data_IF_214882861391
#
_entry.id   IF_214882861391
#
_cell.length_a   1.000
_cell.length_b   1.000
_cell.length_c   1.000
_cell.angle_alpha   90.00
_cell.angle_beta   90.00
_cell.angle_gamma   90.00
#
_symmetry.space_group_name_H-M   'P 1'
#
loop_
_entity.id
_entity.type
_entity.pdbx_description
1 polymer ?
#
# COMPACT_ATOMS: atom_id res chain seq x y z
N UNK A 1 22.71 35.07 -28.50
CA UNK A 1 21.37 34.87 -27.72
C UNK A 1 20.31 34.60 -29.08
N UNK A 2 20.08 33.04 -28.72
CA UNK A 2 19.24 32.36 -30.08
C UNK A 2 18.69 31.12 -28.91
N UNK A 3 17.65 30.82 -28.60
CA UNK A 3 16.53 30.06 -28.21
C UNK A 3 16.73 29.06 -29.17
N UNK A 4 17.17 27.65 -29.06
CA UNK A 4 16.14 26.51 -29.81
C UNK A 4 15.03 25.92 -28.97
N UNK A 5 14.09 26.34 -29.26
CA UNK A 5 12.53 26.04 -29.04
C UNK A 5 12.27 24.73 -30.19
N UNK A 6 12.80 23.26 -30.16
CA UNK A 6 12.10 22.26 -31.23
C UNK A 6 11.88 21.61 -29.45
N UNK A 7 10.88 20.59 -30.41
CA UNK A 7 10.81 19.36 -30.52
C UNK A 7 9.07 18.52 -29.48
N UNK A 8 8.18 19.32 -29.74
CA UNK A 8 6.72 18.65 -28.96
C UNK A 8 6.13 18.31 -30.31
N UNK A 9 6.43 18.61 -31.20
CA UNK A 9 5.43 18.60 -32.49
C UNK A 9 5.13 16.86 -33.52
N UNK A 10 6.83 16.59 -32.86
CA UNK A 10 6.89 15.09 -33.81
C UNK A 10 6.66 13.81 -33.30
N UNK A 11 6.23 13.89 -31.95
CA UNK A 11 5.57 12.35 -31.33
C UNK A 11 4.02 12.59 -31.56
N UNK A 12 3.38 13.74 -31.40
CA UNK A 12 1.76 13.30 -31.98
C UNK A 12 1.47 12.68 -33.38
N UNK A 13 2.45 13.05 -34.51
CA UNK A 13 2.42 13.09 -35.67
C UNK A 13 1.86 11.50 -35.73
N UNK A 14 3.59 10.53 -34.91
CA UNK A 14 3.76 9.71 -35.06
C UNK A 14 2.59 8.28 -34.12
N UNK A 15 1.79 9.52 -33.55
CA UNK A 15 1.06 7.99 -33.04
C UNK A 15 -0.38 8.16 -33.46
N UNK A 16 -0.77 9.03 -34.46
CA UNK A 16 -1.84 8.85 -35.64
C UNK A 16 -1.35 8.04 -36.62
N UNK A 17 -0.13 7.99 -36.40
CA UNK A 17 0.85 7.05 -38.10
C UNK A 17 0.29 5.46 -37.61
N UNK A 18 -0.04 5.45 -36.54
CA UNK A 18 0.21 3.97 -36.08
C UNK A 18 -1.36 4.05 -35.97
N UNK A 19 -2.38 4.38 -35.81
CA UNK A 19 -4.07 4.18 -35.58
C UNK A 19 -4.21 3.85 -37.35
N UNK A 20 -4.02 4.75 -38.41
CA UNK A 20 -4.20 4.40 -39.42
C UNK A 20 -3.99 3.06 -40.19
N UNK A 21 -3.39 2.16 -39.61
CA UNK A 21 -2.82 1.05 -40.35
C UNK A 21 -3.34 -0.28 -39.61
N UNK A 22 -4.20 -0.05 -39.00
CA UNK A 22 -5.39 -1.41 -38.91
C UNK A 22 -6.06 -2.26 -39.93
N UNK A 23 -5.59 -1.84 -41.24
CA UNK A 23 -7.09 -2.49 -41.93
C UNK A 23 -7.44 -4.06 -41.78
N UNK A 24 -8.48 -4.11 -41.17
CA UNK A 24 -9.49 -5.56 -40.49
C UNK A 24 -8.49 -6.27 -41.59
N UNK A 25 -7.25 -7.10 -41.27
CA UNK A 25 -7.50 -8.48 -41.27
C UNK A 25 -7.89 -9.59 -41.57
N UNK A 26 -8.62 -9.64 -43.15
CA UNK A 26 -10.01 -10.62 -43.17
C UNK A 26 -9.45 -11.36 -43.11
N UNK A 27 -10.17 -12.35 -41.80
CA UNK A 27 -9.45 -13.91 -41.56
C UNK A 27 -10.64 -14.66 -42.21
N UNK A 28 -10.01 -15.73 -43.41
CA UNK A 28 -11.19 -16.48 -43.53
C UNK A 28 -10.72 -18.18 -43.15
N UNK A 29 -12.13 -18.60 -42.70
CA UNK A 29 -12.04 -20.00 -43.14
C UNK A 29 -12.69 -20.83 -43.66
N UNK A 30 -12.14 -22.02 -44.05
CA UNK A 30 -12.21 -23.17 -44.70
C UNK A 30 -13.19 -23.63 -44.91
N UNK A 31 -14.42 -23.97 -45.20
CA UNK A 31 -15.53 -24.77 -44.85
C UNK A 31 -15.24 -26.39 -45.08
N UNK A 32 -16.25 -27.30 -45.16
CA UNK A 32 -15.80 -28.65 -45.33
C UNK A 32 -16.04 -28.74 -47.40
N UNK A 33 -17.28 -27.53 -47.52
CA UNK A 33 -17.40 -27.37 -49.07
C UNK A 33 -16.34 -26.90 -49.72
N UNK A 34 -14.85 -26.61 -49.09
CA UNK A 34 -13.68 -26.05 -50.06
C UNK A 34 -14.18 -24.36 -50.23
N UNK A 35 -15.09 -23.97 -49.90
CA UNK A 35 -15.08 -22.56 -50.00
C UNK A 35 -14.62 -21.73 -48.98
N UNK A 36 -13.90 -20.38 -48.98
CA UNK A 36 -13.75 -19.55 -48.09
C UNK A 36 -14.70 -19.11 -47.53
N UNK A 37 -15.12 -18.57 -46.49
CA UNK A 37 -15.58 -18.23 -46.42
C UNK A 37 -15.21 -16.78 -45.03
N UNK A 38 -15.57 -15.44 -45.22
CA UNK A 38 -14.79 -14.77 -44.60
C UNK A 38 -15.07 -14.39 -43.00
N UNK A 39 -14.18 -15.08 -42.21
CA UNK A 39 -14.50 -14.71 -40.66
C UNK A 39 -14.38 -13.31 -40.38
N UNK A 40 -15.63 -12.30 -40.76
CA UNK A 40 -16.02 -11.22 -40.00
C UNK A 40 -15.64 -11.12 -38.51
N UNK A 41 -14.97 -9.88 -38.21
CA UNK A 41 -14.21 -9.98 -37.24
C UNK A 41 -14.70 -10.54 -35.82
N UNK A 42 -14.50 -11.75 -35.45
CA UNK A 42 -15.32 -12.25 -34.34
C UNK A 42 -16.54 -11.15 -33.28
N UNK A 43 -17.63 -12.23 -34.04
CA UNK A 43 -18.79 -11.37 -32.90
C UNK A 43 -18.27 -10.93 -31.19
N UNK A 44 -17.59 -11.60 -30.95
CA UNK A 44 -17.10 -11.16 -29.42
C UNK A 44 -15.90 -10.32 -29.52
N UNK A 45 -14.65 -9.51 -30.69
CA UNK A 45 -14.17 -8.61 -30.84
C UNK A 45 -15.78 -7.36 -31.25
N UNK A 46 -16.33 -7.49 -32.21
CA UNK A 46 -17.36 -6.13 -31.95
C UNK A 46 -17.74 -5.60 -30.82
N UNK A 47 -18.36 -7.01 -30.35
CA UNK A 47 -19.35 -6.95 -28.94
C UNK A 47 -18.12 -5.89 -28.17
N UNK A 48 -16.98 -6.53 -27.86
CA UNK A 48 -16.11 -5.61 -27.42
C UNK A 48 -15.77 -4.17 -27.28
N UNK A 49 -15.97 -3.70 -28.68
CA UNK A 49 -15.41 -2.46 -29.59
C UNK A 49 -16.88 -2.11 -29.08
N UNK A 50 -18.28 -1.91 -29.06
CA UNK A 50 -19.19 -1.52 -28.72
C UNK A 50 -19.46 -1.25 -27.29
N UNK A 51 -19.20 -1.90 -26.29
CA UNK A 51 -18.88 -2.21 -25.16
C UNK A 51 -18.24 -0.98 -24.15
N UNK A 52 -16.76 -1.28 -25.45
CA UNK A 52 -15.90 0.54 -25.05
C UNK A 52 -16.10 1.67 -25.69
N UNK A 53 -17.19 1.67 -26.35
CA UNK A 53 -17.90 2.89 -27.20
C UNK A 53 -18.68 3.62 -26.45
N UNK A 54 -19.56 2.66 -25.65
CA UNK A 54 -20.62 3.05 -24.36
C UNK A 54 -20.05 3.13 -23.27
N UNK A 55 -19.01 2.55 -22.86
CA UNK A 55 -17.74 3.47 -21.20
C UNK A 55 -17.34 4.78 -22.06
N UNK A 56 -17.14 4.86 -23.01
CA UNK A 56 -16.61 6.71 -23.36
C UNK A 56 -18.22 7.22 -23.38
N UNK A 57 -18.94 7.17 -24.16
CA UNK A 57 -20.16 7.73 -23.83
C UNK A 57 -20.71 8.18 -22.60
N UNK A 58 -20.27 7.11 -21.36
CA UNK A 58 -20.90 7.24 -19.96
C UNK A 58 -19.60 7.91 -19.28
N UNK A 59 -18.32 8.32 -19.83
CA UNK A 59 -17.59 9.46 -19.39
C UNK A 59 -18.25 10.79 -19.76
N UNK A 60 -18.77 10.95 -21.02
CA UNK A 60 -19.43 11.86 -21.59
C UNK A 60 -20.32 12.59 -21.00
N UNK A 61 -21.22 11.73 -20.00
CA UNK A 61 -22.46 12.05 -18.93
C UNK A 61 -23.62 12.35 -19.42
N UNK A 62 -23.68 11.91 -21.57
CA UNK A 62 -24.73 11.76 -21.97
C UNK A 62 -25.78 10.94 -21.47
N UNK A 63 -26.50 11.02 -20.60
CA UNK A 63 -27.52 9.85 -19.68
C UNK A 63 -28.21 9.14 -21.10
N UNK A 64 -29.17 9.62 -22.36
CA UNK A 64 -30.20 9.40 -22.88
C UNK A 64 -29.07 8.68 -24.31
N UNK A 65 -28.20 9.42 -24.76
CA UNK A 65 -27.00 8.55 -25.48
C UNK A 65 -26.83 7.25 -25.02
N UNK A 66 -25.99 7.02 -22.95
CA UNK A 66 -25.59 6.08 -22.68
C UNK A 66 -27.12 4.66 -22.54
N UNK A 67 -28.44 5.14 -22.21
CA UNK A 67 -29.40 4.29 -22.68
C UNK A 67 -29.66 3.69 -24.04
N UNK A 68 -30.02 4.84 -25.08
CA UNK A 68 -29.58 4.27 -26.55
C UNK A 68 -28.85 3.36 -26.78
N UNK A 69 -27.38 3.76 -26.63
CA UNK A 69 -26.48 2.31 -27.20
C UNK A 69 -26.29 1.27 -26.49
N UNK A 70 -27.10 1.27 -24.98
CA UNK A 70 -26.97 -0.12 -24.40
C UNK A 70 -28.14 -0.76 -25.14
N UNK A 71 -29.27 -0.07 -25.48
CA UNK A 71 -30.35 -0.46 -25.73
C UNK A 71 -30.35 -1.04 -27.70
N UNK A 72 -29.57 -0.25 -28.31
CA UNK A 72 -28.62 -1.33 -29.30
C UNK A 72 -28.53 -2.38 -29.09
N UNK A 73 -26.54 -1.95 -28.01
CA UNK A 73 -25.96 -3.69 -27.77
C UNK A 73 -26.36 -4.54 -27.36
N UNK A 74 -27.68 -4.38 -26.74
CA UNK A 74 -28.71 -5.59 -26.25
C UNK A 74 -29.50 -6.06 -27.70
N UNK A 75 -30.06 -5.68 -28.44
CA UNK A 75 -30.29 -5.84 -29.80
C UNK A 75 -29.35 -6.64 -30.76
N UNK A 76 -28.29 -6.30 -30.63
CA UNK A 76 -27.27 -6.51 -31.77
C UNK A 76 -26.90 -7.87 -31.55
N UNK A 77 -26.53 -7.67 -29.69
CA UNK A 77 -25.61 -8.91 -29.64
C UNK A 77 -26.37 -9.87 -27.99
N UNK A 78 -27.72 -10.38 -28.41
CA UNK A 78 -27.89 -11.15 -27.28
C UNK A 78 -27.75 -11.84 -26.58
N UNK A 79 -26.71 -12.74 -27.29
CA UNK A 79 -26.09 -13.86 -26.81
C UNK A 79 -25.01 -13.41 -25.58
N UNK A 80 -24.51 -12.36 -25.77
CA UNK A 80 -23.26 -11.49 -24.88
C UNK A 80 -24.23 -10.81 -23.47
N UNK A 81 -25.07 -10.78 -23.65
CA UNK A 81 -25.60 -9.90 -22.54
C UNK A 81 -26.88 -10.75 -21.73
N UNK A 82 -25.65 -10.37 -20.11
CA UNK A 82 -26.25 -10.52 -19.19
C UNK A 82 -26.53 -9.69 -18.37
N UNK A 83 -27.29 -9.81 -16.98
CA UNK A 83 -27.80 -8.87 -15.67
C UNK A 83 -26.42 -8.26 -15.22
N UNK A 84 -24.91 -9.11 -15.61
CA UNK A 84 -23.88 -8.11 -15.41
C UNK A 84 -23.45 -7.14 -15.79
N UNK A 85 -23.25 -6.98 -17.31
CA UNK A 85 -23.58 -5.76 -18.06
C UNK A 85 -24.53 -4.54 -17.59
N UNK A 86 -25.88 -4.96 -17.23
CA UNK A 86 -26.53 -4.00 -17.06
C UNK A 86 -25.56 -3.46 -15.60
N UNK A 87 -25.16 -4.32 -14.83
CA UNK A 87 -24.94 -3.51 -13.22
C UNK A 87 -23.71 -3.40 -13.63
N UNK A 88 -22.76 -3.45 -14.29
CA UNK A 88 -21.46 -2.92 -14.49
C UNK A 88 -21.69 -1.36 -15.37
N UNK A 89 -22.63 -1.00 -16.13
CA UNK A 89 -23.17 0.26 -17.03
C UNK A 89 -23.70 0.88 -15.96
N UNK A 90 -24.16 0.58 -14.73
CA UNK A 90 -25.76 1.33 -14.01
C UNK A 90 -24.31 1.77 -13.10
N UNK A 91 -23.08 1.03 -12.44
CA UNK A 91 -22.11 1.34 -11.84
C UNK A 91 -21.08 2.65 -12.58
N UNK A 92 -21.09 2.57 -13.63
CA UNK A 92 -19.92 3.31 -14.83
C UNK A 92 -20.72 4.61 -14.28
N UNK A 93 -22.17 5.16 -14.67
CA UNK A 93 -22.98 5.82 -14.89
C UNK A 93 -23.27 6.79 -13.36
N UNK A 94 -23.18 6.01 -12.31
CA UNK A 94 -22.75 6.58 -11.55
C UNK A 94 -21.28 6.68 -10.86
N UNK A 95 -20.46 6.05 -11.35
CA UNK A 95 -19.02 6.51 -11.58
C UNK A 95 -18.81 7.64 -11.96
N UNK A 96 -19.12 8.54 -12.84
CA UNK A 96 -18.77 9.06 -13.51
C UNK A 96 -19.67 10.78 -12.95
N UNK A 97 -21.03 10.26 -12.53
CA UNK A 97 -21.57 11.26 -11.70
C UNK A 97 -20.84 11.49 -10.58
N UNK A 98 -19.96 11.29 -10.00
CA UNK A 98 -19.29 11.35 -8.79
C UNK A 98 -20.19 10.90 -7.44
N UNK A 99 -21.24 9.53 -7.91
CA UNK A 99 -22.37 8.75 -7.09
C UNK A 99 -21.71 7.81 -6.50
N UNK A 100 -20.46 8.01 -5.75
CA UNK A 100 -19.71 6.84 -5.41
C UNK A 100 -20.64 5.82 -4.43
N UNK A 101 -21.17 5.85 -3.43
CA UNK A 101 -22.12 5.59 -2.88
C UNK A 101 -23.31 4.15 -3.45
N UNK A 102 -23.57 4.76 -5.05
CA UNK A 102 -24.74 4.23 -5.64
C UNK A 102 -23.66 3.59 -6.72
N UNK A 103 -22.40 3.04 -7.45
CA UNK A 103 -21.69 2.77 -8.21
C UNK A 103 -21.26 2.08 -7.42
N UNK A 104 -21.00 1.85 -6.15
CA UNK A 104 -20.14 0.81 -5.26
C UNK A 104 -21.56 0.33 -4.86
N UNK A 105 -22.88 0.12 -4.72
CA UNK A 105 -23.72 -0.75 -4.52
C UNK A 105 -24.05 -1.62 -6.10
N UNK A 106 -23.79 -1.30 -7.14
CA UNK A 106 -23.79 -2.01 -8.37
C UNK A 106 -22.47 -2.61 -8.43
N UNK A 107 -21.57 -2.21 -8.38
CA UNK A 107 -20.79 -3.06 -8.17
C UNK A 107 -20.14 -4.31 -7.48
N UNK A 108 -20.85 -4.02 -5.99
CA UNK A 108 -20.48 -5.09 -4.98
C UNK A 108 -21.45 -5.84 -5.36
N UNK A 109 -23.05 -5.64 -6.10
CA UNK A 109 -23.64 -6.73 -6.11
C UNK A 109 -22.99 -7.43 -7.94
N UNK A 110 -22.92 -7.21 -8.67
CA UNK A 110 -21.84 -7.26 -9.73
C UNK A 110 -20.71 -8.40 -9.30
N UNK A 111 -19.98 -8.02 -8.42
CA UNK A 111 -19.09 -8.90 -7.78
C UNK A 111 -18.97 -10.22 -6.98
N UNK A 112 -20.70 -9.42 -6.39
CA UNK A 112 -20.88 -10.73 -5.57
C UNK A 112 -22.01 -12.24 -6.46
N UNK A 113 -22.27 -11.65 -7.32
CA UNK A 113 -23.57 -12.23 -8.38
C UNK A 113 -23.19 -12.99 -9.18
N UNK A 114 -22.03 -12.31 -9.71
CA UNK A 114 -21.43 -12.82 -11.08
C UNK A 114 -19.91 -12.60 -10.89
N UNK A 115 -19.33 -13.79 -9.62
CA UNK A 115 -17.52 -13.28 -9.63
C UNK A 115 -17.05 -13.50 -10.74
N UNK A 116 -17.73 -14.46 -12.26
CA UNK A 116 -16.98 -14.88 -12.92
C UNK A 116 -17.00 -13.84 -14.09
N UNK A 117 -17.75 -12.54 -14.16
CA UNK A 117 -17.96 -11.49 -15.17
C UNK A 117 -16.81 -11.02 -15.84
N UNK A 118 -16.75 -11.20 -17.08
CA UNK A 118 -15.20 -10.33 -17.74
C UNK A 118 -15.36 -9.01 -17.24
N UNK A 119 -16.34 -8.03 -16.57
CA UNK A 119 -16.12 -6.90 -15.94
C UNK A 119 -15.93 -6.82 -14.59
N UNK A 120 -15.31 -8.00 -14.10
CA UNK A 120 -14.97 -8.09 -12.33
C UNK A 120 -14.08 -7.46 -12.34
N UNK A 121 -12.76 -7.51 -13.36
CA UNK A 121 -11.27 -6.56 -13.19
C UNK A 121 -11.29 -5.07 -13.56
N UNK A 122 -12.32 -5.13 -14.23
CA UNK A 122 -12.63 -3.71 -14.41
C UNK A 122 -13.17 -2.42 -13.47
N UNK A 123 -14.09 -3.37 -13.04
CA UNK A 123 -14.65 -2.79 -11.39
C UNK A 123 -13.90 -2.98 -9.87
N UNK A 124 -13.60 -3.93 -9.97
CA UNK A 124 -11.86 -3.67 -9.06
C UNK A 124 -11.24 -2.42 -8.86
N UNK A 125 -10.81 -2.52 -10.21
CA UNK A 125 -9.81 -0.92 -10.56
C UNK A 125 -10.93 0.02 -10.34
N UNK A 126 -12.25 0.26 -10.85
CA UNK A 126 -13.28 1.15 -10.31
C UNK A 126 -13.03 1.60 -8.68
N UNK A 127 -13.38 0.27 -8.20
CA UNK A 127 -13.48 0.42 -6.51
C UNK A 127 -12.33 0.86 -6.03
N UNK A 128 -10.95 0.55 -6.69
CA UNK A 128 -9.78 1.23 -6.10
C UNK A 128 -9.38 2.35 -6.34
N UNK A 129 -10.04 3.13 -7.42
CA UNK A 129 -9.91 4.17 -7.36
C UNK A 129 -10.77 5.07 -6.73
N UNK A 130 -12.31 5.08 -6.32
CA UNK A 130 -12.75 5.81 -5.28
C UNK A 130 -12.35 5.18 -3.95
N UNK A 131 -11.67 4.15 -3.40
CA UNK A 131 -10.94 4.14 -2.50
C UNK A 131 -9.71 5.27 -2.46
N UNK A 132 -9.12 5.02 -2.96
CA UNK A 132 -7.78 6.24 -3.52
C UNK A 132 -8.35 7.28 -2.78
N UNK A 133 -9.20 7.56 -3.63
CA UNK A 133 -10.32 9.38 -3.67
C UNK A 133 -10.53 9.27 -1.85
N UNK A 134 -10.97 8.32 -1.70
CA UNK A 134 -11.39 8.71 0.38
C UNK A 134 -9.87 8.22 0.92
N UNK A 135 -9.12 7.85 0.89
CA UNK A 135 -8.07 7.19 1.40
C UNK A 135 -7.43 9.37 1.15
N UNK A 136 -7.57 9.66 -0.09
CA UNK A 136 -6.94 11.05 -0.05
C UNK A 136 -7.81 12.28 0.26
N UNK A 137 -9.19 11.93 1.42
CA UNK A 137 -9.47 12.60 2.32
C UNK A 137 -10.85 13.01 1.48
N UNK A 138 -11.38 12.45 0.48
CA UNK A 138 -12.88 12.77 -0.04
C UNK A 138 -14.12 12.46 1.37
N UNK A 139 -15.04 13.34 1.07
CA UNK A 139 -15.54 13.57 2.37
C UNK A 139 -16.87 12.08 2.00
N UNK A 140 -17.96 11.73 2.71
CA UNK A 140 -18.90 10.92 2.61
C UNK A 140 -19.97 11.32 3.36
N UNK A 141 -21.34 11.12 3.19
CA UNK A 141 -22.34 12.30 3.46
C UNK A 141 -22.61 10.77 4.62
N UNK A 142 -23.01 11.37 5.81
CA UNK A 142 -23.96 10.40 6.82
C UNK A 142 -25.00 10.95 7.10
N UNK A 143 -26.15 10.01 6.85
CA UNK A 143 -27.32 10.71 6.98
C UNK A 143 -27.98 11.78 6.49
N UNK A 144 -27.40 11.73 5.20
CA UNK A 144 -27.59 12.96 4.10
C UNK A 144 -27.27 14.30 4.47
N UNK A 145 -27.17 14.78 6.01
CA UNK A 145 -26.52 16.09 6.41
C UNK A 145 -24.93 16.49 6.80
N UNK A 146 -24.39 15.20 7.15
CA UNK A 146 -22.97 15.42 7.71
C UNK A 146 -22.40 15.00 6.93
N UNK A 147 -20.96 15.17 6.29
CA UNK A 147 -20.12 15.14 5.41
C UNK A 147 -18.66 15.07 6.43
N UNK A 148 -18.39 13.19 6.72
CA UNK A 148 -17.01 13.37 7.27
C UNK A 148 -16.30 12.89 6.18
N UNK A 149 -14.98 13.01 6.57
CA UNK A 149 -13.85 12.11 5.66
C UNK A 149 -13.93 10.97 5.59
N UNK A 150 -13.74 10.62 4.70
CA UNK A 150 -13.97 8.90 4.40
C UNK A 150 -12.96 7.98 4.38
N UNK A 151 -12.41 8.49 5.22
CA UNK A 151 -10.87 7.44 5.50
C UNK A 151 -10.65 6.04 5.90
N UNK A 152 -11.94 5.83 6.71
CA UNK A 152 -12.16 4.53 7.02
C UNK A 152 -12.74 4.13 5.72
N UNK A 153 -13.85 4.38 5.22
CA UNK A 153 -14.41 3.48 3.70
C UNK A 153 -13.23 3.14 3.00
N UNK A 154 -12.32 4.19 2.69
CA UNK A 154 -11.58 3.94 1.79
C UNK A 154 -10.44 2.59 2.26
N UNK A 155 -10.08 2.60 3.52
CA UNK A 155 -9.37 1.60 4.35
C UNK A 155 -10.07 -0.06 3.81
N UNK A 156 -11.77 0.10 4.61
CA UNK A 156 -12.08 -1.17 4.02
C UNK A 156 -12.46 -1.16 2.62
N UNK A 157 -12.66 -0.52 2.01
CA UNK A 157 -12.55 -0.62 0.38
C UNK A 157 -11.45 -1.88 -0.35
N UNK A 158 -10.12 -0.73 0.03
CA UNK A 158 -9.04 -0.92 0.06
C UNK A 158 -8.75 -2.88 0.39
N UNK A 159 -9.17 -2.94 1.45
CA UNK A 159 -8.96 -4.33 2.01
C UNK A 159 -9.85 -5.46 1.52
N UNK A 160 -11.31 -5.20 1.04
CA UNK A 160 -12.20 -6.15 0.08
C UNK A 160 -11.32 -6.31 -1.20
N UNK A 161 -10.70 -5.36 -1.76
CA UNK A 161 -10.06 -6.00 -2.84
C UNK A 161 -8.99 -6.82 -2.98
N UNK A 162 -7.60 -6.67 -1.50
CA UNK A 162 -6.84 -7.16 -1.70
C UNK A 162 -7.93 -8.35 -1.20
N UNK A 163 -8.60 -8.67 -0.60
CA UNK A 163 -9.35 -10.11 0.06
C UNK A 163 -9.70 -10.24 -1.34
N UNK A 164 -9.78 -10.05 -2.11
CA UNK A 164 -11.10 -10.70 -3.70
C UNK A 164 -9.77 -10.86 -4.56
N UNK A 165 -9.13 -10.00 -4.81
CA UNK A 165 -7.97 -10.17 -6.18
C UNK A 165 -6.63 -10.57 -5.89
N UNK A 166 -6.57 -10.69 -4.38
CA UNK A 166 -5.38 -11.53 -3.76
C UNK A 166 -3.77 -10.54 -4.19
N UNK A 167 -2.76 -11.12 -3.03
CA UNK A 167 -1.59 -10.65 -2.60
C UNK A 167 -0.46 -11.02 -3.67
N UNK A 168 -0.60 -12.04 -4.52
CA UNK A 168 0.40 -13.22 -4.73
C UNK A 168 0.43 -12.78 -6.41
N UNK A 169 0.10 -12.19 -6.97
CA UNK A 169 0.65 -11.18 -8.22
C UNK A 169 1.15 -9.93 -8.38
N UNK A 170 2.38 -9.59 -9.02
CA UNK A 170 3.02 -8.44 -9.07
C UNK A 170 1.96 -7.30 -9.96
N UNK A 171 1.87 -6.37 -9.58
CA UNK A 171 0.50 -5.54 -10.20
C UNK A 171 -0.85 -5.70 -9.93
N UNK A 172 -1.08 -6.95 -9.15
CA UNK A 172 -2.38 -7.09 -8.87
C UNK A 172 -3.07 -5.53 -8.46
N UNK A 173 -3.97 -5.70 -8.61
CA UNK A 173 -4.91 -4.33 -7.87
C UNK A 173 -4.93 -4.43 -6.26
N UNK A 174 -4.82 -6.15 -5.68
CA UNK A 174 -4.91 -6.29 -4.69
C UNK A 174 -3.70 -6.24 -4.07
N UNK A 175 -2.55 -6.43 -4.54
CA UNK A 175 -1.54 -5.86 -3.79
C UNK A 175 -0.89 -4.42 -3.65
N UNK A 176 -1.66 -3.91 -5.15
CA UNK A 176 -1.67 -1.90 -5.36
C UNK A 176 -2.65 -1.72 -4.09
N UNK A 177 -3.87 -2.37 -3.49
CA UNK A 177 -4.78 -1.90 -2.58
C UNK A 177 -4.01 -2.08 -1.08
N UNK A 178 -3.58 -2.88 -0.54
CA UNK A 178 -2.69 -3.45 0.59
C UNK A 178 -1.38 -2.55 0.71
N UNK A 179 -0.62 -2.04 -0.21
CA UNK A 179 0.21 -1.08 -0.46
C UNK A 179 -0.40 0.25 0.27
N UNK A 180 -1.61 0.50 -0.27
CA UNK A 180 -2.07 1.92 -0.60
C UNK A 180 -2.87 2.00 1.04
N UNK A 181 -3.12 0.56 1.84
CA UNK A 181 -3.51 0.55 2.88
C UNK A 181 -2.40 0.86 3.49
N UNK A 182 -1.20 0.21 3.89
CA UNK A 182 0.27 0.64 4.54
C UNK A 182 0.34 2.18 4.53
N UNK A 183 0.64 2.38 3.26
CA UNK A 183 1.07 4.17 2.77
C UNK A 183 0.26 5.17 3.80
N UNK A 184 -1.05 4.99 3.27
CA UNK A 184 -2.00 5.56 4.35
C UNK A 184 -1.96 5.37 5.76
N UNK A 185 -1.94 4.34 6.54
CA UNK A 185 -1.42 4.68 8.11
C UNK A 185 -0.17 4.74 8.39
N UNK A 186 0.52 4.99 7.46
CA UNK A 186 2.05 5.52 7.57
C UNK A 186 2.05 6.94 7.36
N UNK A 187 1.58 7.47 6.96
CA UNK A 187 0.46 8.92 6.51
C UNK A 187 0.16 9.67 7.83
N UNK A 188 -0.32 9.13 8.36
CA UNK A 188 -1.57 9.00 9.56
C UNK A 188 -0.90 8.96 10.90
N UNK A 189 0.48 8.50 10.98
CA UNK A 189 1.46 7.97 12.02
C UNK A 189 0.98 6.46 12.86
N UNK A 190 0.03 6.13 12.31
CA UNK A 190 -0.44 4.65 12.63
C UNK A 190 0.72 3.47 12.32
N UNK A 191 1.58 4.09 13.36
CA UNK A 191 3.12 2.69 12.62
C UNK A 191 2.70 1.60 13.37
N UNK A 192 2.44 1.18 14.19
CA UNK A 192 1.84 -0.49 14.38
C UNK A 192 0.96 -0.60 13.19
N UNK A 193 -0.46 -0.17 13.02
CA UNK A 193 -1.49 -0.87 11.97
C UNK A 193 -0.52 -0.64 10.52
N UNK A 194 0.41 0.11 10.29
CA UNK A 194 1.43 -0.05 8.43
C UNK A 194 2.31 -0.95 9.31
N UNK A 195 2.83 -1.39 10.00
CA UNK A 195 3.55 -2.39 10.12
C UNK A 195 2.96 -3.87 10.16
N UNK A 196 1.77 -3.82 10.74
CA UNK A 196 1.15 -5.20 10.62
C UNK A 196 0.81 -5.53 9.13
N UNK A 197 0.42 -4.36 8.16
CA UNK A 197 -0.50 -4.80 7.30
C UNK A 197 1.05 -4.86 5.88
N UNK A 198 2.80 -4.15 6.30
CA UNK A 198 3.74 -4.63 5.59
C UNK A 198 4.15 -5.87 5.97
N UNK A 199 3.87 -6.15 6.90
CA UNK A 199 4.02 -7.89 7.71
C UNK A 199 3.44 -9.01 6.57
N UNK A 200 2.24 -8.50 6.48
CA UNK A 200 0.93 -9.42 5.59
C UNK A 200 1.37 -9.38 4.47
N UNK A 201 2.02 -7.95 3.20
CA UNK A 201 2.68 -8.01 2.12
C UNK A 201 3.58 -8.82 2.23
N UNK A 202 4.42 -8.73 3.24
CA UNK A 202 5.88 -9.73 3.25
C UNK A 202 5.81 -11.24 3.72
N UNK A 203 4.72 -11.58 4.08
CA UNK A 203 4.08 -12.89 3.74
C UNK A 203 4.04 -13.25 2.63
N UNK A 204 3.77 -13.21 1.76
CA UNK A 204 3.18 -13.12 0.32
C UNK A 204 4.74 -13.35 -0.49
N UNK A 205 5.40 -11.80 -0.40
CA UNK A 205 6.60 -11.37 -0.97
C UNK A 205 8.06 -11.52 -0.38
N UNK A 206 8.34 -12.73 0.30
CA UNK A 206 9.81 -12.76 1.11
C UNK A 206 11.02 -11.87 0.28
N UNK A 207 11.47 -12.08 -1.16
CA UNK A 207 12.18 -11.67 -1.79
C UNK A 207 11.56 -10.85 -2.93
N UNK A 208 12.86 -9.73 -4.20
CA UNK A 208 12.06 -9.13 -5.09
C UNK A 208 12.19 -7.39 -4.98
N UNK A 209 11.95 -6.68 -5.53
CA UNK A 209 11.11 -5.95 -5.11
C UNK A 209 10.04 -5.10 -3.83
N UNK A 210 9.25 -6.02 -4.21
CA UNK A 210 8.27 -5.65 -2.68
C UNK A 210 8.40 -6.33 -1.48
N UNK A 211 9.03 -7.40 -1.10
CA UNK A 211 9.27 -8.23 -0.05
C UNK A 211 10.67 -6.95 0.17
N UNK A 212 11.58 -6.36 -0.59
CA UNK A 212 12.89 -5.80 0.36
C UNK A 212 11.93 -4.49 0.44
N UNK A 213 10.93 -4.36 -0.28
CA UNK A 213 10.43 -3.03 0.47
C UNK A 213 9.62 -3.02 1.73
N UNK A 214 8.86 -4.15 1.74
CA UNK A 214 8.32 -4.40 2.60
C UNK A 214 9.14 -4.74 4.21
N UNK A 215 10.13 -5.55 4.24
CA UNK A 215 11.39 -5.32 5.10
C UNK A 215 11.97 -4.43 5.78
N UNK A 216 11.92 -3.17 5.03
CA UNK A 216 12.75 -1.94 5.12
C UNK A 216 11.03 -1.28 5.96
N UNK A 217 9.99 -1.09 5.78
CA UNK A 217 8.67 -0.26 6.24
C UNK A 217 9.08 -1.11 7.31
N UNK A 218 8.58 -2.40 7.29
CA UNK A 218 8.54 -3.32 8.88
C UNK A 218 9.45 -2.42 9.84
N UNK A 219 11.27 -2.41 9.68
CA UNK A 219 12.05 -2.41 10.61
C UNK A 219 11.31 -0.51 10.96
N UNK A 220 11.33 0.46 10.08
CA UNK A 220 10.95 1.74 9.95
C UNK A 220 9.73 1.90 10.24
N UNK A 221 8.86 1.18 10.36
CA UNK A 221 7.16 1.50 11.28
C UNK A 221 7.54 1.16 12.57
N UNK A 222 8.50 0.14 13.03
CA UNK A 222 8.50 -0.55 14.77
C UNK A 222 9.76 0.97 15.09
N UNK A 223 10.68 1.09 14.69
CA UNK A 223 11.48 2.45 15.26
C UNK A 223 10.43 3.69 15.09
N UNK A 224 9.67 4.06 14.48
CA UNK A 224 8.47 5.28 14.56
C UNK A 224 7.58 4.94 15.70
N UNK A 225 7.45 4.10 15.52
CA UNK A 225 6.50 3.34 16.80
C UNK A 225 6.41 3.79 18.49
N UNK A 226 8.09 3.25 18.34
CA UNK A 226 9.07 3.28 19.88
C UNK A 226 9.17 4.84 20.11
N UNK A 227 9.45 5.59 18.42
CA UNK A 227 9.62 7.45 19.20
C UNK A 227 8.53 8.15 18.74
N UNK A 228 7.44 7.78 18.84
CA UNK A 228 6.27 8.70 19.27
C UNK A 228 6.10 9.16 20.27
N UNK A 229 6.02 8.21 21.35
CA UNK A 229 5.88 9.08 22.48
C UNK A 229 7.20 10.40 22.53
N UNK A 230 7.03 11.06 23.54
CA UNK A 230 7.67 12.24 24.18
C UNK A 230 9.27 11.12 24.36
N UNK A 231 10.53 11.69 24.42
CA UNK A 231 11.85 11.20 24.32
C UNK A 231 12.14 10.32 26.00
N UNK A 232 11.61 11.96 26.68
CA UNK A 232 11.32 11.29 28.33
C UNK A 232 11.04 10.00 28.66
N UNK A 233 9.89 9.65 27.71
CA UNK A 233 9.09 8.48 28.04
C UNK A 233 9.30 7.29 27.85
N UNK A 234 10.17 7.22 26.93
CA UNK A 234 10.78 5.90 25.98
C UNK A 234 11.71 5.11 26.60
N UNK A 235 12.13 5.77 28.16
CA UNK A 235 12.56 4.76 28.34
C UNK A 235 12.16 3.72 29.24
N UNK A 236 11.00 4.21 29.60
CA UNK A 236 10.09 3.52 30.50
C UNK A 236 8.98 2.34 29.68
N UNK A 237 9.20 2.48 28.29
CA UNK A 237 8.33 1.55 27.46
C UNK A 237 8.64 0.36 27.55
N UNK A 238 7.35 -0.47 26.54
CA UNK A 238 8.59 -2.05 26.41
C UNK A 238 9.56 -1.88 25.45
N UNK A 239 10.67 -2.22 25.21
CA UNK A 239 11.37 -2.09 24.18
C UNK A 239 11.40 -3.44 22.78
N UNK A 240 10.02 -3.97 22.87
CA UNK A 240 9.99 -5.08 22.26
C UNK A 240 9.92 -4.60 20.51
N UNK A 241 9.43 -3.03 20.23
CA UNK A 241 9.74 -2.60 19.03
C UNK A 241 11.03 -2.20 18.85
N UNK A 242 11.84 -1.69 19.60
CA UNK A 242 13.18 -1.87 19.39
C UNK A 242 13.94 -2.96 19.07
N UNK A 243 13.75 -3.94 19.48
CA UNK A 243 14.82 -5.31 19.51
C UNK A 243 13.95 -5.74 18.07
N UNK A 244 12.69 -5.71 17.64
CA UNK A 244 11.77 -6.09 16.33
C UNK A 244 12.58 -5.27 15.16
N UNK A 245 12.37 -3.67 15.42
CA UNK A 245 13.16 -3.05 14.47
C UNK A 245 14.60 -3.47 13.85
N UNK A 246 15.29 -3.91 14.79
CA UNK A 246 16.73 -3.83 14.76
C UNK A 246 16.99 -4.70 14.00
N UNK A 247 16.30 -6.06 14.52
CA UNK A 247 15.78 -7.63 13.40
C UNK A 247 15.74 -7.48 12.25
N UNK A 248 14.97 -6.46 12.16
CA UNK A 248 14.76 -6.26 10.29
C UNK A 248 15.54 -5.50 9.71
N UNK A 249 16.39 -4.57 10.47
CA UNK A 249 17.43 -3.24 9.81
C UNK A 249 18.70 -4.54 9.68
N UNK A 250 18.59 -5.58 10.21
CA UNK A 250 19.91 -6.19 10.84
C UNK A 250 19.25 -7.45 8.99
N UNK A 251 18.29 -7.75 9.05
CA UNK A 251 18.12 -8.91 8.11
C UNK A 251 18.23 -7.91 6.63
N UNK A 252 17.56 -6.55 6.48
CA UNK A 252 17.97 -5.71 5.06
C UNK A 252 19.62 -5.50 5.26
N UNK A 253 20.24 -5.39 5.81
CA UNK A 253 21.75 -4.88 5.60
C UNK A 253 22.37 -6.22 5.27
N UNK A 254 21.87 -7.73 5.63
CA UNK A 254 22.47 -8.28 5.16
C UNK A 254 22.41 -8.89 3.93
N UNK A 255 21.15 -9.07 3.35
CA UNK A 255 20.42 -9.17 1.97
C UNK A 255 20.83 -8.29 0.83
N UNK A 256 20.47 -6.56 1.83
CA UNK A 256 21.07 -5.96 0.50
C UNK A 256 22.23 -4.79 1.08
N UNK A 257 23.51 -5.24 1.27
CA UNK A 257 24.56 -4.17 1.91
C UNK A 257 24.51 -2.89 1.09
N UNK A 258 24.03 -2.74 -0.26
CA UNK A 258 24.27 -0.95 -1.03
C UNK A 258 23.47 -0.47 -0.64
N UNK A 259 21.88 -0.57 -0.56
CA UNK A 259 21.47 0.29 0.17
C UNK A 259 21.34 0.91 1.58
N UNK A 260 21.51 -0.40 1.83
CA UNK A 260 21.29 -0.34 3.34
C UNK A 260 22.28 0.82 3.88
N UNK A 261 23.55 0.73 3.46
CA UNK A 261 24.48 1.97 3.31
C UNK A 261 23.97 3.52 3.09
N UNK A 262 23.13 3.05 1.48
CA UNK A 262 22.48 4.52 1.24
C UNK A 262 21.68 4.68 2.13
N UNK A 263 20.65 4.01 2.52
CA UNK A 263 20.05 4.20 3.40
C UNK A 263 20.13 4.47 4.62
N UNK A 264 21.41 4.67 5.25
CA UNK A 264 21.55 4.98 6.28
C UNK A 264 21.47 3.77 7.44
N UNK A 265 21.61 2.43 7.40
CA UNK A 265 20.91 1.47 8.15
C UNK A 265 22.01 1.23 9.09
N UNK A 266 23.48 1.23 8.93
CA UNK A 266 24.12 1.13 10.04
C UNK A 266 23.51 2.24 11.03
N UNK A 267 23.40 3.09 11.02
CA UNK A 267 23.70 4.54 11.58
C UNK A 267 21.88 4.17 12.19
N UNK A 268 21.07 3.91 11.82
CA UNK A 268 19.55 3.24 12.54
C UNK A 268 19.84 2.46 13.63
N UNK A 269 21.00 1.39 13.51
CA UNK A 269 21.21 -0.05 14.15
C UNK A 269 21.73 0.82 15.65
N UNK A 270 22.66 1.95 15.17
CA UNK A 270 23.54 2.62 15.91
C UNK A 270 22.33 3.39 17.27
N UNK A 271 21.78 4.32 16.68
CA UNK A 271 20.58 4.89 17.30
C UNK A 271 19.65 3.68 18.01
N UNK A 272 19.34 2.70 17.77
CA UNK A 272 18.87 1.64 18.48
C UNK A 272 19.43 1.32 19.51
N UNK A 273 20.66 1.05 19.42
CA UNK A 273 21.39 0.11 20.08
C UNK A 273 21.72 1.20 21.93
N UNK A 274 21.89 2.85 21.14
CA UNK A 274 21.78 3.61 22.16
C UNK A 274 20.92 3.59 22.69
N UNK A 275 18.93 3.63 22.48
CA UNK A 275 18.36 3.38 23.40
C UNK A 275 17.83 2.29 24.17
N UNK A 276 18.23 1.17 23.40
CA UNK A 276 18.09 0.44 24.14
C UNK A 276 19.53 0.05 25.59
N UNK A 277 20.54 0.52 25.32
CA UNK A 277 21.55 0.69 26.16
C UNK A 277 21.08 1.56 27.41
N UNK A 278 20.46 2.91 26.53
CA UNK A 278 19.52 4.26 27.75
C UNK A 278 19.16 3.41 28.57
N UNK A 279 17.74 3.32 27.91
CA UNK A 279 16.84 2.19 28.99
C UNK A 279 17.15 1.24 29.83
N UNK A 280 18.39 0.17 29.75
CA UNK A 280 18.82 -0.15 30.47
C UNK A 280 19.70 0.53 31.66
N UNK A 281 20.35 1.72 31.47
CA UNK A 281 21.18 2.69 32.24
C UNK A 281 20.37 3.37 33.63
N UNK A 282 19.35 4.04 32.39
CA UNK A 282 17.63 4.38 33.42
C UNK A 282 17.42 3.62 34.56
N UNK A 283 17.30 2.09 34.42
CA UNK A 283 16.53 1.47 35.69
C UNK A 283 17.86 1.10 35.94
N UNK A 284 19.24 1.19 35.91
CA UNK A 284 20.29 1.44 37.37
C UNK A 284 20.44 2.39 37.88
N UNK A 285 20.12 3.38 37.03
CA UNK A 285 19.62 4.99 37.51
C UNK A 285 18.50 4.72 38.98
N UNK A 286 17.44 3.80 38.50
CA UNK A 286 15.88 4.05 39.41
C UNK A 286 16.60 3.04 40.71
N UNK A 287 17.81 1.78 40.47
CA UNK A 287 17.67 0.94 41.53
C UNK A 287 18.98 1.71 42.54
N UNK A 288 19.74 2.54 41.89
CA UNK A 288 20.54 3.55 42.78
C UNK A 288 19.67 4.22 43.75
N UNK A 289 18.35 5.17 43.12
CA UNK A 289 17.81 5.57 44.77
C UNK A 289 17.05 5.11 45.36
N UNK A 290 16.85 3.82 44.70
CA UNK A 290 15.79 2.76 45.56
C UNK A 290 16.82 1.92 46.56
N UNK A 291 18.11 2.62 46.63
CA UNK A 291 18.93 1.71 47.77
C UNK A 291 19.63 0.77 47.28
N UNK A 292 19.12 0.07 45.88
CA UNK A 292 19.41 -1.44 45.64
C UNK A 292 20.77 -1.70 44.79
N UNK A 293 22.04 -1.32 45.61
CA UNK A 293 23.41 -1.06 44.76
C UNK A 293 23.58 -1.98 43.68
N UNK A 294 23.76 -3.16 43.92
CA UNK A 294 24.25 -5.14 43.75
C UNK A 294 23.10 -4.51 42.42
N UNK A 295 21.76 -4.45 42.15
CA UNK A 295 21.25 -4.44 41.21
C UNK A 295 21.35 -3.10 40.29
N UNK A 296 21.87 -2.26 41.19
CA UNK A 296 22.32 -0.82 39.77
C UNK A 296 23.47 -1.29 39.46
N UNK A 297 24.69 -1.90 40.14
CA UNK A 297 25.92 -2.61 39.44
C UNK A 297 25.45 -3.32 37.98
N UNK A 298 24.89 -4.86 38.56
CA UNK A 298 24.04 -5.28 37.34
C UNK A 298 23.42 -5.06 36.23
N UNK A 299 22.86 -3.71 36.80
CA UNK A 299 22.28 -3.03 35.30
C UNK A 299 23.59 -2.17 34.79
N UNK A 300 24.40 -1.47 35.27
CA UNK A 300 25.24 -0.88 34.79
C UNK A 300 26.65 -1.90 33.82
N UNK A 301 27.08 -2.49 34.61
CA UNK A 301 27.76 -3.31 34.24
C UNK A 301 27.24 -4.62 32.87
N UNK A 302 26.23 -4.59 32.38
CA UNK A 302 24.98 -4.79 31.19
C UNK A 302 25.29 -4.17 30.17
N UNK A 303 25.18 -2.83 30.53
CA UNK A 303 24.96 -1.72 29.09
C UNK A 303 26.57 -1.83 29.01
N UNK A 304 27.84 -1.51 29.89
CA UNK A 304 28.83 -1.43 29.30
C UNK A 304 29.27 -2.72 28.51
N UNK A 305 28.52 -4.04 29.02
CA UNK A 305 28.66 -5.21 28.04
C UNK A 305 28.62 -5.37 26.76
N UNK A 306 26.82 -4.76 27.10
CA UNK A 306 26.20 -5.20 25.93
C UNK A 306 26.41 -3.76 24.65
N UNK A 307 26.61 -2.89 24.61
CA UNK A 307 26.66 -1.83 24.25
C UNK A 307 27.79 -0.82 24.35
N UNK A 308 29.26 -1.67 24.19
CA UNK A 308 30.30 -0.72 24.68
C UNK A 308 30.78 0.71 23.94
N UNK A 309 29.88 0.76 22.45
CA UNK A 309 29.94 1.85 22.25
C UNK A 309 29.07 3.03 22.23
N UNK A 310 28.21 2.87 23.08
CA UNK A 310 27.02 3.64 23.43
C UNK A 310 27.36 4.90 24.84
N UNK A 311 26.71 5.83 24.46
CA UNK A 311 27.06 7.28 24.99
C UNK A 311 26.35 6.54 26.64
N UNK A 312 25.46 6.03 26.57
CA UNK A 312 24.45 4.99 27.95
C UNK A 312 25.90 4.58 28.88
N UNK A 313 27.02 3.79 27.55
CA UNK A 313 27.62 2.93 28.49
C UNK A 313 29.03 3.63 29.07
N UNK A 314 29.52 4.82 28.77
CA UNK A 314 29.75 6.05 29.35
C UNK A 314 29.57 6.18 30.53
N UNK A 315 28.10 6.55 30.53
CA UNK A 315 27.38 7.09 31.57
C UNK A 315 27.35 5.86 32.71
N UNK A 316 26.56 4.53 32.04
CA UNK A 316 26.91 3.57 33.10
C UNK A 316 28.25 3.17 34.29
N UNK A 317 29.46 3.54 32.99
CA UNK A 317 30.83 2.79 33.64
C UNK A 317 30.81 4.21 34.90
N UNK A 318 30.50 5.64 34.79
CA UNK A 318 30.77 6.60 35.65
C UNK A 318 29.70 6.72 36.94
N UNK A 319 28.26 5.74 36.83
CA UNK A 319 27.70 6.16 37.85
C UNK A 319 28.17 4.85 38.71
N UNK A 320 28.78 3.23 37.96
CA UNK A 320 29.09 2.50 38.65
C UNK A 320 30.23 2.55 39.65
N UNK A 321 31.33 3.31 39.13
CA UNK A 321 32.10 3.89 40.02
C UNK A 321 31.83 4.57 41.18
N UNK A 322 30.87 5.96 40.71
CA UNK A 322 30.25 6.35 42.09
C UNK A 322 29.85 5.42 43.24
N UNK A 323 28.58 4.64 42.58
CA UNK A 323 27.99 3.75 43.26
C UNK A 323 29.21 2.59 44.27
N UNK A 324 30.24 2.19 43.85
CA UNK A 324 31.35 1.73 44.12
C UNK A 324 31.89 2.22 45.44
N UNK A 325 32.28 3.55 45.17
CA UNK A 325 33.10 4.49 45.97
C UNK A 325 32.20 4.48 47.07
N UNK A 326 30.93 5.36 47.11
CA UNK A 326 29.85 5.20 47.84
C UNK A 326 29.83 4.86 49.15
N UNK A 327 29.46 3.55 48.95
CA UNK A 327 29.28 2.22 49.59
C UNK A 327 30.42 2.03 50.26
N UNK A 328 31.58 2.22 49.97
CA UNK A 328 32.98 1.94 50.86
C UNK A 328 32.96 3.27 51.94
N UNK A 329 32.36 4.15 51.49
CA UNK A 329 32.58 5.48 52.37
C UNK A 329 31.69 5.16 53.75
N UNK A 330 30.02 4.36 53.42
CA UNK A 330 29.45 4.12 54.20
C UNK A 330 29.83 2.81 55.07
N UNK A 331 30.27 2.18 54.98
CA UNK A 331 31.02 0.90 55.93
C UNK A 331 31.91 0.93 56.69
N UNK A 332 32.88 2.36 56.61
CA UNK A 332 33.60 2.76 57.83
C UNK A 332 32.75 3.32 59.18
#
# INVERSE_FOLDING_TARGET
MLRHGMGYANLTVLLMALCAGAAAQETYRLKDDQNWESITANSQQQYALKVAELKDLVRTGESDAVEEALAQLKDEYPQHIGPDLDLFIEGEVHYWLDRYTKAMKQYEKLLKDYPGSEFAPAVLEREYDMAKAYLGGRKKSVLGLIKIRGYAEGVEMMERISDRAGLDEPNSVGLKAAVAVAEHYEAREKYIEAYLKWSEIASYWEMGPIGKRALLRMAENNLLAYNQPPARRRPLLDASKLVTAKTYFEKYAALYPSEARRYKIPQKIEQIDEQMAYKQYMIGQYYVRAGEIEAARFYFDMVVRNWPQSEAAEMAKRAGEEVTSGNQSRGK
#
